data_IF_898082914591
#
_entry.id   IF_898082914591
#
_cell.length_a   1.000
_cell.length_b   1.000
_cell.length_c   1.000
_cell.angle_alpha   90.00
_cell.angle_beta   90.00
_cell.angle_gamma   90.00
#
_symmetry.space_group_name_H-M   'P 1'
#
loop_
_entity.id
_entity.type
_entity.pdbx_description
1 polymer ?
#
# COMPACT_ATOMS: atom_id res chain seq x y z
N UNK A 1 18.67 8.83 -51.55
CA UNK A 1 19.77 7.84 -52.10
C UNK A 1 21.07 7.75 -51.17
N UNK A 2 20.72 7.41 -50.26
CA UNK A 2 21.98 6.93 -49.70
C UNK A 2 22.54 5.58 -49.27
N UNK A 3 23.80 5.31 -49.64
CA UNK A 3 24.11 3.73 -49.70
C UNK A 3 25.57 3.80 -48.76
N UNK A 4 24.77 2.89 -47.71
CA UNK A 4 26.35 2.66 -46.51
C UNK A 4 26.37 0.89 -46.95
N UNK A 5 27.31 1.06 -47.08
CA UNK A 5 28.42 -0.78 -47.32
C UNK A 5 28.99 -1.02 -46.01
N UNK A 6 28.01 -2.05 -45.36
CA UNK A 6 28.34 -3.10 -44.31
C UNK A 6 29.84 -3.89 -44.93
N UNK A 7 30.62 -3.62 -44.04
CA UNK A 7 31.84 -4.88 -44.50
C UNK A 7 32.20 -6.11 -43.73
N UNK A 8 31.47 -6.80 -44.01
CA UNK A 8 31.98 -8.14 -43.49
C UNK A 8 31.09 -9.16 -44.25
N UNK A 9 31.48 -9.79 -45.47
CA UNK A 9 30.68 -10.64 -46.34
C UNK A 9 31.01 -12.20 -45.76
N UNK A 10 29.99 -12.74 -44.94
CA UNK A 10 29.96 -14.12 -44.77
C UNK A 10 28.56 -14.40 -44.84
N UNK A 11 28.10 -15.41 -45.52
CA UNK A 11 26.58 -16.33 -45.48
C UNK A 11 26.34 -16.61 -43.84
N UNK A 12 25.33 -16.18 -43.44
CA UNK A 12 24.53 -17.29 -42.17
C UNK A 12 23.49 -18.07 -42.76
N UNK A 13 23.50 -19.32 -42.94
CA UNK A 13 22.93 -20.45 -43.21
C UNK A 13 21.39 -20.25 -41.74
N UNK A 14 20.19 -20.02 -42.45
CA UNK A 14 18.90 -20.43 -41.51
C UNK A 14 18.89 -21.80 -42.04
N UNK A 15 19.14 -22.94 -40.49
CA UNK A 15 18.35 -24.08 -40.34
C UNK A 15 17.32 -24.00 -39.76
N UNK A 16 16.08 -24.31 -40.38
CA UNK A 16 14.92 -24.15 -40.16
C UNK A 16 14.71 -25.71 -39.83
N UNK A 17 14.70 -26.43 -38.43
CA UNK A 17 14.17 -28.01 -38.21
C UNK A 17 13.29 -28.04 -37.27
N UNK A 18 12.17 -27.87 -38.32
CA UNK A 18 10.42 -28.22 -37.62
C UNK A 18 10.95 -29.66 -36.66
N UNK A 19 10.44 -29.70 -35.65
CA UNK A 19 10.60 -30.67 -34.64
C UNK A 19 8.75 -30.99 -34.40
N UNK A 20 7.92 -31.74 -35.21
CA UNK A 20 6.90 -32.28 -34.78
C UNK A 20 7.02 -33.49 -33.16
N UNK A 21 6.52 -33.04 -32.40
CA UNK A 21 6.28 -34.03 -31.35
C UNK A 21 4.93 -34.33 -30.96
N UNK A 22 4.82 -35.55 -31.20
CA UNK A 22 3.84 -36.40 -30.78
C UNK A 22 3.62 -37.16 -29.70
N UNK A 23 3.55 -37.00 -28.41
CA UNK A 23 2.84 -38.58 -27.56
C UNK A 23 1.71 -38.11 -26.58
N UNK A 24 0.32 -38.38 -26.78
CA UNK A 24 -0.34 -39.58 -26.44
C UNK A 24 0.06 -39.57 -24.68
N UNK A 25 -0.97 -39.00 -23.88
CA UNK A 25 -1.35 -39.80 -22.47
C UNK A 25 -0.33 -40.24 -21.15
N UNK A 26 -1.34 -39.95 -20.58
CA UNK A 26 -1.35 -40.31 -19.10
C UNK A 26 -2.46 -39.88 -18.14
N UNK A 27 -3.09 -40.41 -17.47
CA UNK A 27 -3.81 -40.20 -16.44
C UNK A 27 -2.99 -40.36 -14.89
N UNK A 28 -4.02 -39.34 -14.09
CA UNK A 28 -3.39 -39.58 -12.45
C UNK A 28 -4.46 -38.34 -11.93
N UNK A 29 -4.84 -38.73 -10.76
CA UNK A 29 -5.95 -38.42 -10.14
C UNK A 29 -6.14 -37.35 -9.67
N UNK A 30 -7.10 -36.59 -9.46
CA UNK A 30 -7.95 -35.41 -8.14
C UNK A 30 -8.52 -36.15 -7.48
N UNK A 31 -8.44 -35.68 -6.67
CA UNK A 31 -9.96 -35.81 -5.56
C UNK A 31 -9.09 -36.41 -4.12
N UNK A 32 -8.76 -35.84 -3.01
CA UNK A 32 -8.93 -35.79 -1.70
C UNK A 32 -10.32 -34.58 -1.35
N UNK A 33 -11.76 -35.28 -1.15
CA UNK A 33 -12.48 -34.06 -0.57
C UNK A 33 -12.94 -34.28 0.72
N UNK A 34 -12.01 -33.66 1.53
CA UNK A 34 -11.95 -32.99 2.67
C UNK A 34 -13.85 -32.33 2.75
N UNK A 35 -14.84 -32.86 3.55
CA UNK A 35 -15.57 -32.24 3.69
C UNK A 35 -15.60 -32.09 5.48
N UNK A 36 -15.82 -30.27 5.26
CA UNK A 36 -16.09 -29.68 6.51
C UNK A 36 -17.24 -30.42 7.57
N UNK A 37 -16.86 -30.44 8.95
CA UNK A 37 -17.61 -30.82 10.14
C UNK A 37 -18.48 -29.84 10.75
N UNK A 38 -19.80 -29.63 10.30
CA UNK A 38 -20.85 -28.99 11.02
C UNK A 38 -21.23 -29.08 12.16
N UNK A 39 -20.88 -27.97 13.29
CA UNK A 39 -22.00 -28.06 14.47
C UNK A 39 -21.31 -26.75 15.55
N UNK A 40 -22.03 -25.90 15.79
CA UNK A 40 -22.96 -25.50 16.60
C UNK A 40 -22.41 -25.33 18.29
N UNK A 41 -22.45 -23.47 18.56
CA UNK A 41 -23.55 -23.29 19.77
C UNK A 41 -23.37 -22.05 19.82
N UNK A 42 -24.78 -21.56 19.71
CA UNK A 42 -24.79 -20.05 20.49
C UNK A 42 -25.18 -20.43 22.15
N UNK A 43 -24.30 -19.22 23.06
CA UNK A 43 -24.95 -19.46 24.14
C UNK A 43 -25.15 -17.61 24.27
N UNK A 44 -26.13 -17.32 25.45
CA UNK A 44 -26.34 -15.98 25.92
C UNK A 44 -26.15 -16.00 27.34
N UNK A 45 -25.77 -14.93 27.53
CA UNK A 45 -26.52 -13.84 28.74
C UNK A 45 -26.06 -14.34 30.13
N UNK A 46 -25.44 -14.06 30.77
CA UNK A 46 -25.95 -13.21 32.49
C UNK A 46 -24.78 -12.19 32.70
N UNK A 47 -25.26 -10.86 33.01
CA UNK A 47 -26.56 -10.37 34.71
C UNK A 47 -25.77 -9.79 35.52
N UNK A 48 -25.21 -8.60 36.13
CA UNK A 48 -25.68 -8.35 37.53
C UNK A 48 -24.52 -8.62 38.59
N UNK A 49 -24.68 -7.57 39.32
CA UNK A 49 -24.85 -6.91 40.81
C UNK A 49 -23.42 -5.89 40.51
N UNK A 50 -24.16 -4.47 41.00
CA UNK A 50 -24.64 -4.10 42.40
C UNK A 50 -23.14 -3.77 43.65
N UNK A 51 -23.81 -2.34 43.85
CA UNK A 51 -23.04 -1.87 45.03
C UNK A 51 -22.71 -0.56 45.04
N UNK A 52 -23.30 -0.01 45.07
CA UNK A 52 -24.08 1.45 46.32
C UNK A 52 -23.24 1.95 47.02
N UNK A 53 -22.62 3.19 46.53
CA UNK A 53 -23.27 4.79 47.81
C UNK A 53 -22.69 4.57 48.76
N UNK A 54 -21.39 5.64 48.71
CA UNK A 54 -21.22 6.13 50.35
C UNK A 54 -21.04 7.93 50.49
N UNK A 55 -21.79 8.60 50.78
CA UNK A 55 -22.32 10.06 50.88
C UNK A 55 -20.87 10.80 51.95
N UNK A 56 -21.38 12.01 51.71
CA UNK A 56 -20.97 13.22 52.16
C UNK A 56 -19.56 13.87 52.50
N UNK A 57 -19.11 14.18 52.73
CA UNK A 57 -18.94 15.72 53.87
C UNK A 57 -18.61 17.00 53.06
N UNK A 58 -18.82 18.26 53.16
CA UNK A 58 -18.64 19.62 53.04
C UNK A 58 -17.77 20.06 54.24
N UNK A 59 -16.62 20.47 54.12
CA UNK A 59 -15.94 20.86 55.20
C UNK A 59 -15.75 22.67 54.91
N UNK A 60 -15.95 23.23 55.19
CA UNK A 60 -15.53 24.62 54.79
C UNK A 60 -14.79 25.23 55.98
N UNK A 61 -13.59 25.64 55.71
CA UNK A 61 -12.67 26.93 56.69
C UNK A 61 -11.86 27.15 56.31
N UNK A 62 -11.28 28.69 56.59
CA UNK A 62 -10.03 29.05 56.48
C UNK A 62 -8.82 29.34 56.94
N UNK A 63 -8.15 29.32 56.39
CA UNK A 63 -6.80 30.47 57.20
C UNK A 63 -5.41 30.34 57.28
N UNK A 64 -4.66 31.51 56.44
CA UNK A 64 -3.25 31.84 57.10
C UNK A 64 -1.97 30.52 56.23
N UNK A 65 -1.39 31.60 54.77
CA UNK A 65 -0.28 32.19 54.56
C UNK A 65 1.05 31.53 55.28
N UNK A 66 2.12 31.55 54.01
CA UNK A 66 3.30 30.90 54.06
C UNK A 66 4.29 30.23 54.28
N UNK A 67 5.30 29.78 53.89
CA UNK A 67 5.66 30.44 52.62
C UNK A 67 6.88 28.89 51.87
N UNK A 68 7.76 29.15 50.89
CA UNK A 68 8.61 28.60 50.51
C UNK A 68 8.65 27.44 49.87
N UNK A 69 8.63 27.34 48.70
CA UNK A 69 9.81 26.26 47.39
C UNK A 69 9.58 24.65 48.29
N UNK A 70 8.48 24.23 47.03
CA UNK A 70 8.66 23.13 45.89
C UNK A 70 7.56 22.89 44.52
N UNK A 71 8.36 23.39 43.76
CA UNK A 71 7.49 23.47 42.23
C UNK A 71 8.40 22.00 42.21
N UNK A 72 7.35 21.05 42.76
CA UNK A 72 6.75 20.08 41.78
C UNK A 72 6.26 20.27 40.47
N UNK A 73 6.95 20.28 39.59
CA UNK A 73 6.63 20.10 37.92
C UNK A 73 6.28 18.90 37.64
N UNK A 74 4.73 18.56 37.91
CA UNK A 74 4.64 17.27 37.48
C UNK A 74 4.26 17.69 35.78
N UNK A 75 5.45 17.65 34.90
CA UNK A 75 5.48 17.12 33.70
C UNK A 75 4.72 16.21 33.25
N UNK A 76 3.45 16.92 33.27
CA UNK A 76 2.41 15.65 32.22
C UNK A 76 3.10 15.46 30.90
N UNK A 77 3.62 14.86 30.37
CA UNK A 77 4.11 15.12 28.89
C UNK A 77 2.29 14.53 28.15
N UNK A 78 1.74 15.63 28.01
CA UNK A 78 0.55 14.94 27.28
C UNK A 78 1.20 15.16 25.38
N UNK A 79 1.25 13.94 25.17
CA UNK A 79 1.85 13.28 23.92
C UNK A 79 0.40 13.06 23.47
N UNK A 80 -0.42 14.19 23.15
CA UNK A 80 -1.50 13.71 22.09
C UNK A 80 -0.99 14.33 21.15
N UNK A 81 -0.24 13.26 20.47
CA UNK A 81 -0.40 13.28 19.16
C UNK A 81 -1.65 12.98 18.07
N UNK A 82 -2.15 13.44 18.00
CA UNK A 82 -3.29 13.95 16.96
C UNK A 82 -2.74 12.92 15.79
N UNK A 83 -2.57 11.77 15.59
CA UNK A 83 -2.35 11.24 14.14
C UNK A 83 -3.23 11.59 13.49
N UNK A 84 -2.93 12.63 12.62
CA UNK A 84 -3.85 13.15 11.76
C UNK A 84 -3.98 11.83 10.72
N UNK A 85 -4.71 11.16 10.37
CA UNK A 85 -4.85 9.79 10.04
C UNK A 85 -5.68 9.89 8.85
N UNK A 86 -4.65 10.58 7.91
CA UNK A 86 -5.19 11.13 6.06
C UNK A 86 -5.83 9.75 5.70
N UNK A 87 -7.32 10.03 5.47
CA UNK A 87 -7.51 8.92 4.45
C UNK A 87 -6.69 8.68 3.59
N UNK A 88 -6.82 7.79 2.74
CA UNK A 88 -5.97 7.43 1.47
C UNK A 88 -6.65 7.83 0.46
N UNK A 89 -5.61 8.89 -0.11
CA UNK A 89 -5.84 9.72 -1.44
C UNK A 89 -5.69 8.64 -3.01
N UNK A 90 -5.63 9.34 -3.72
CA UNK A 90 -5.75 8.61 -5.29
C UNK A 90 -5.19 10.16 -6.66
N UNK A 91 -4.35 9.56 -7.28
CA UNK A 91 -4.03 9.97 -8.49
C UNK A 91 -5.12 9.82 -9.53
N UNK A 92 -5.22 10.53 -10.58
CA UNK A 92 -6.01 10.24 -11.94
C UNK A 92 -4.94 8.64 -12.94
N UNK A 93 -3.73 8.18 -12.55
CA UNK A 93 -2.91 7.09 -13.09
C UNK A 93 -3.63 5.87 -12.05
N UNK A 94 -4.09 6.16 -11.09
CA UNK A 94 -4.42 4.98 -10.29
C UNK A 94 -4.03 4.33 -9.10
N UNK A 95 -2.57 5.21 -8.96
CA UNK A 95 -2.01 4.87 -7.78
C UNK A 95 -2.53 5.79 -6.06
N UNK A 96 -1.95 5.34 -5.10
CA UNK A 96 -2.99 5.63 -3.96
C UNK A 96 -1.60 6.00 -3.17
N UNK A 97 -1.84 6.73 -2.00
CA UNK A 97 -1.15 7.36 -1.17
C UNK A 97 -1.64 7.44 0.34
N UNK A 98 -0.95 6.17 1.11
CA UNK A 98 -1.63 6.68 2.47
C UNK A 98 -0.83 7.15 3.95
N UNK A 99 -0.87 8.51 4.04
CA UNK A 99 -0.34 9.46 4.83
C UNK A 99 -0.08 8.69 6.39
N UNK A 100 1.38 8.54 6.80
CA UNK A 100 1.76 8.41 8.34
C UNK A 100 2.90 9.72 9.01
N UNK A 101 2.33 10.35 9.73
CA UNK A 101 3.01 11.33 9.62
C UNK A 101 3.38 12.45 8.84
N UNK A 102 4.83 11.91 8.60
CA UNK A 102 5.31 12.81 7.24
C UNK A 102 5.53 11.74 5.91
N UNK A 103 5.44 10.50 6.23
CA UNK A 103 5.99 9.63 5.48
C UNK A 103 4.27 9.09 5.30
N UNK A 104 4.44 9.05 3.47
CA UNK A 104 3.42 8.71 2.29
C UNK A 104 4.08 6.94 2.32
N UNK A 105 2.84 6.11 2.40
CA UNK A 105 3.39 4.64 1.63
C UNK A 105 2.28 4.80 0.33
N UNK A 106 2.86 4.61 -1.17
CA UNK A 106 2.33 4.89 -2.13
C UNK A 106 1.84 3.13 -2.82
N UNK A 107 0.95 2.88 -3.32
CA UNK A 107 0.73 1.56 -4.14
C UNK A 107 -0.38 1.76 -5.25
N UNK A 108 -0.70 0.95 -5.92
CA UNK A 108 -1.97 0.71 -7.16
C UNK A 108 -2.79 0.70 -6.54
N UNK A 109 -4.14 1.06 -7.29
CA UNK A 109 -5.32 0.47 -6.68
C UNK A 109 -5.84 -0.71 -6.98
N UNK A 110 -6.78 -0.76 -7.06
CA UNK A 110 -7.48 -2.64 -6.94
C UNK A 110 -7.84 -2.27 -8.59
N UNK A 111 -8.29 -1.08 -9.11
CA UNK A 111 -8.99 -0.74 -10.63
C UNK A 111 -7.72 -1.21 -11.36
N UNK A 112 -6.10 -0.72 -11.24
CA UNK A 112 -4.94 -0.40 -12.08
C UNK A 112 -4.62 -1.93 -11.84
N UNK A 113 -4.64 -3.10 -10.57
CA UNK A 113 -3.72 -4.29 -10.81
C UNK A 113 -4.90 -4.71 -12.05
N UNK A 114 -6.31 -4.72 -11.85
CA UNK A 114 -7.20 -5.99 -12.64
C UNK A 114 -6.91 -5.31 -14.00
N UNK A 115 -6.85 -4.10 -14.13
CA UNK A 115 -6.37 -3.57 -15.66
C UNK A 115 -5.27 -4.46 -16.41
N UNK A 116 -4.26 -4.41 -15.31
CA UNK A 116 -2.84 -5.03 -15.81
C UNK A 116 -3.25 -6.47 -15.92
N UNK A 117 -3.80 -6.98 -14.76
CA UNK A 117 -4.31 -8.44 -14.60
C UNK A 117 -2.69 -8.68 -14.29
N UNK A 118 -2.34 -10.23 -14.12
CA UNK A 118 -1.64 -11.27 -13.26
C UNK A 118 0.04 -10.57 -13.64
N UNK A 119 0.63 -9.12 -12.47
CA UNK A 119 1.57 -8.95 -12.66
C UNK A 119 2.71 -9.53 -12.04
N UNK A 120 3.93 -9.76 -13.40
CA UNK A 120 5.02 -10.75 -13.44
C UNK A 120 6.64 -10.13 -13.02
N UNK A 121 6.65 -8.21 -13.37
CA UNK A 121 7.52 -8.15 -13.28
C UNK A 121 7.33 -6.58 -12.02
N UNK A 122 8.20 -5.70 -11.07
CA UNK A 122 8.07 -5.06 -10.55
C UNK A 122 9.51 -4.15 -10.22
N UNK A 123 9.74 -2.91 -10.68
CA UNK A 123 10.46 -2.02 -10.81
C UNK A 123 10.41 -0.86 -9.64
N UNK A 124 10.84 -1.18 -8.75
CA UNK A 124 10.69 0.01 -7.56
C UNK A 124 11.65 1.46 -7.29
N UNK A 125 10.92 2.25 -7.26
CA UNK A 125 12.51 3.29 -6.83
C UNK A 125 13.33 2.76 -5.30
N UNK A 126 14.70 3.22 -5.89
CA UNK A 126 15.91 2.96 -4.70
C UNK A 126 15.29 3.73 -3.29
N UNK A 127 16.06 2.94 -2.26
CA UNK A 127 16.03 4.03 -1.23
C UNK A 127 17.12 4.86 -1.20
N UNK A 128 16.48 6.49 -0.96
CA UNK A 128 17.23 7.37 -0.76
C UNK A 128 17.22 8.05 -2.47
N UNK A 129 17.11 7.60 -3.63
CA UNK A 129 16.28 7.97 -4.59
C UNK A 129 15.28 9.76 -4.03
N UNK A 130 15.15 10.41 -5.22
CA UNK A 130 14.86 11.69 -4.93
C UNK A 130 13.54 11.41 -6.01
N UNK A 131 12.28 11.35 -5.68
CA UNK A 131 11.56 11.49 -6.90
C UNK A 131 10.27 12.62 -6.64
N UNK A 132 9.55 13.14 -7.70
CA UNK A 132 9.07 14.09 -8.21
C UNK A 132 7.49 13.98 -8.62
N UNK A 133 6.90 14.44 -7.53
CA UNK A 133 5.35 14.47 -8.08
C UNK A 133 4.66 14.24 -10.05
N UNK A 134 4.09 13.88 -10.09
CA UNK A 134 3.99 13.23 -11.45
C UNK A 134 5.27 12.77 -12.58
N UNK A 135 6.21 12.31 -11.90
CA UNK A 135 7.24 12.18 -12.43
C UNK A 135 7.04 10.57 -12.77
N UNK A 136 8.08 9.66 -13.15
CA UNK A 136 8.00 8.29 -13.80
C UNK A 136 9.60 8.12 -12.41
N UNK A 137 9.05 6.90 -11.66
CA UNK A 137 9.69 6.76 -10.33
C UNK A 137 10.24 4.99 -10.86
N UNK A 138 9.55 4.08 -11.31
CA UNK A 138 9.35 2.42 -11.84
C UNK A 138 7.86 2.71 -12.84
N UNK A 139 8.47 1.03 -12.84
CA UNK A 139 7.66 0.82 -13.45
C UNK A 139 6.77 -0.92 -13.25
N UNK A 140 5.83 -1.63 -13.79
CA UNK A 140 5.04 -2.52 -13.51
C UNK A 140 5.01 -3.06 -14.43
N UNK A 141 5.03 -4.37 -15.18
CA UNK A 141 4.98 -5.54 -15.95
C UNK A 141 3.98 -7.26 -15.65
N UNK A 142 3.04 -7.08 -16.82
CA UNK A 142 2.24 -8.18 -16.53
C UNK A 142 2.19 -9.31 -17.73
N UNK A 143 1.66 -9.98 -17.90
CA UNK A 143 1.58 -10.97 -18.69
C UNK A 143 0.66 -10.03 -20.19
N UNK A 144 -0.22 -9.07 -19.59
CA UNK A 144 -1.26 -8.68 -20.68
C UNK A 144 -0.46 -7.04 -21.07
N UNK A 145 0.19 -5.90 -20.31
CA UNK A 145 0.37 -4.81 -19.84
C UNK A 145 1.54 -4.60 -19.32
N UNK A 146 2.30 -3.40 -19.59
CA UNK A 146 3.51 -2.59 -18.70
C UNK A 146 2.71 -1.34 -18.32
N UNK A 147 2.83 -1.19 -17.30
CA UNK A 147 2.80 0.36 -16.73
C UNK A 147 4.16 1.15 -16.56
N UNK A 148 4.08 1.96 -16.45
CA UNK A 148 5.16 3.22 -15.95
C UNK A 148 4.01 3.83 -14.45
N UNK A 149 5.12 4.11 -13.72
CA UNK A 149 4.72 3.97 -12.43
C UNK A 149 4.87 5.44 -11.88
N UNK A 150 4.11 6.29 -11.68
CA UNK A 150 4.73 7.93 -11.39
C UNK A 150 3.99 8.04 -9.41
N UNK A 151 5.58 9.05 -9.26
CA UNK A 151 5.11 9.46 -7.83
C UNK A 151 3.90 10.75 -7.61
N UNK A 152 3.25 10.17 -6.35
CA UNK A 152 1.86 11.30 -6.15
C UNK A 152 2.66 12.36 -5.54
N UNK A 153 3.69 12.51 -5.27
CA UNK A 153 4.11 13.32 -4.20
C UNK A 153 5.74 13.66 -4.51
N UNK A 154 5.85 14.77 -4.31
CA UNK A 154 7.44 14.94 -4.73
C UNK A 154 8.29 14.75 -2.75
N UNK A 155 9.74 14.12 -3.12
CA UNK A 155 10.02 13.38 -1.81
C UNK A 155 11.27 12.69 -2.03
N UNK A 156 11.68 12.06 -0.92
CA UNK A 156 12.46 11.07 -1.09
C UNK A 156 11.96 9.87 -0.32
N UNK A 157 12.51 8.35 -1.06
CA UNK A 157 12.19 7.23 -0.97
C UNK A 157 13.00 6.90 0.25
N UNK A 158 11.99 5.65 1.54
CA UNK A 158 12.91 6.18 2.10
C UNK A 158 12.69 4.43 2.73
N UNK A 159 11.62 3.56 1.98
CA UNK A 159 11.47 2.33 2.10
C UNK A 159 11.01 1.79 0.45
N UNK A 160 11.26 0.48 0.40
CA UNK A 160 11.02 0.06 -0.87
C UNK A 160 10.53 -1.71 -0.45
N UNK A 161 9.44 -2.02 -0.98
CA UNK A 161 8.75 -3.14 -0.75
C UNK A 161 9.47 -4.28 -1.38
N UNK A 162 10.73 -5.14 -1.01
CA UNK A 162 11.52 -5.81 -1.45
C UNK A 162 10.50 -7.32 -1.71
N UNK A 163 9.84 -7.66 -0.72
CA UNK A 163 8.54 -8.91 -1.22
C UNK A 163 7.88 -8.50 -2.28
N UNK A 164 7.44 -7.73 -2.70
CA UNK A 164 6.96 -7.38 -4.40
C UNK A 164 7.63 -7.42 -5.04
N UNK A 165 9.47 -6.89 -5.10
CA UNK A 165 10.20 -7.71 -6.58
C UNK A 165 10.17 -8.62 -6.19
N UNK A 166 10.42 -9.46 -5.26
CA UNK A 166 10.66 -11.09 -4.79
C UNK A 166 9.09 -11.59 -5.70
N UNK A 167 8.01 -11.18 -5.35
CA UNK A 167 6.91 -11.55 -5.37
C UNK A 167 5.68 -10.99 -5.90
N UNK A 168 5.86 -10.11 -7.25
CA UNK A 168 4.89 -9.15 -7.94
C UNK A 168 3.78 -9.65 -8.16
N UNK A 169 2.93 -11.17 -8.00
CA UNK A 169 1.53 -11.25 -7.81
C UNK A 169 1.01 -10.74 -6.11
N UNK A 170 1.82 -10.64 -5.09
CA UNK A 170 1.04 -9.99 -3.96
C UNK A 170 0.95 -8.24 -4.51
N UNK A 171 0.80 -7.87 -4.97
CA UNK A 171 -0.24 -6.62 -6.03
C UNK A 171 -1.34 -7.08 -6.26
N UNK A 172 -1.77 -8.02 -6.78
CA UNK A 172 -2.81 -8.74 -7.38
C UNK A 172 -3.68 -9.39 -6.10
N UNK A 173 -3.05 -9.32 -5.04
CA UNK A 173 -3.72 -10.29 -4.01
C UNK A 173 -3.98 -9.08 -2.92
N UNK A 174 -3.56 -8.34 -2.67
CA UNK A 174 -3.16 -7.10 -1.37
C UNK A 174 -2.75 -5.97 -1.86
N UNK A 175 -3.41 -5.20 -2.65
CA UNK A 175 -2.59 -4.06 -3.50
C UNK A 175 -3.15 -3.21 -2.23
N UNK A 176 -3.69 -2.95 -1.60
CA UNK A 176 -3.91 -1.84 -0.55
C UNK A 176 -3.00 -2.27 0.90
N UNK A 177 -2.87 -3.64 1.26
CA UNK A 177 -2.28 -4.44 2.72
C UNK A 177 -0.70 -4.76 2.00
N UNK A 178 -0.18 -5.67 1.77
CA UNK A 178 0.65 -6.72 1.58
C UNK A 178 1.67 -5.89 0.01
N UNK A 179 0.92 -5.81 -0.89
CA UNK A 179 1.07 -4.78 -1.98
C UNK A 179 1.67 -3.29 -2.67
N UNK A 180 1.82 -2.58 -1.01
CA UNK A 180 2.25 -1.80 -1.41
C UNK A 180 3.56 -1.77 -1.85
N UNK A 181 4.09 -0.28 -2.66
CA UNK A 181 5.21 -0.43 -3.55
C UNK A 181 6.28 0.06 -3.05
N UNK A 182 6.56 1.47 -2.34
CA UNK A 182 7.37 2.23 -1.83
C UNK A 182 6.78 3.50 -0.60
N UNK A 183 7.63 3.72 0.07
CA UNK A 183 7.26 4.88 1.07
C UNK A 183 8.19 6.11 0.94
N UNK A 184 7.79 7.39 1.04
CA UNK A 184 8.47 8.57 0.12
C UNK A 184 8.25 9.00 1.57
N UNK A 185 9.42 9.80 1.87
CA UNK A 185 9.60 11.03 2.59
C UNK A 185 8.81 12.27 1.81
N UNK A 186 7.85 13.00 2.36
CA UNK A 186 7.35 14.29 1.80
C UNK A 186 8.20 15.66 1.92
N UNK A 187 8.44 16.01 0.87
CA UNK A 187 9.17 17.65 0.71
C UNK A 187 8.41 18.54 0.65
N UNK A 188 6.74 18.51 0.11
CA UNK A 188 5.82 18.96 -0.35
C UNK A 188 4.77 19.02 0.72
N UNK A 189 4.13 19.42 1.55
CA UNK A 189 3.02 18.27 1.70
C UNK A 189 1.54 18.90 1.58
N UNK A 190 1.94 20.11 1.28
CA UNK A 190 1.06 20.70 0.20
C UNK A 190 0.14 19.89 -1.38
N UNK A 191 1.27 19.44 -1.78
CA UNK A 191 0.72 18.35 -2.70
C UNK A 191 -0.01 17.42 -2.61
N UNK A 192 -0.39 16.77 -1.29
CA UNK A 192 -1.31 15.64 -0.99
C UNK A 192 -3.01 16.33 -0.72
N UNK A 193 -3.40 17.39 -0.95
CA UNK A 193 -4.25 18.42 -0.99
C UNK A 193 -4.71 18.33 -2.52
N UNK A 194 -3.75 18.36 -3.14
CA UNK A 194 -4.42 17.82 -5.29
C UNK A 194 -4.55 16.61 -5.26
N UNK A 195 -4.57 15.63 -4.68
CA UNK A 195 -4.75 14.35 -4.66
C UNK A 195 -6.51 13.99 -4.03
N UNK A 196 -7.24 13.11 -5.14
CA UNK A 196 -8.41 13.23 -4.66
C UNK A 196 -8.68 11.96 -3.43
N UNK A 197 -9.68 12.09 -2.94
CA UNK A 197 -10.23 11.38 -1.91
C UNK A 197 -10.79 10.42 -2.36
N UNK A 198 -11.34 9.36 -1.54
CA UNK A 198 -11.74 7.88 -2.11
C UNK A 198 -13.23 8.32 -2.93
N UNK A 199 -14.06 9.09 -2.62
CA UNK A 199 -15.31 9.53 -2.94
C UNK A 199 -15.11 10.30 -4.27
N UNK A 200 -14.34 10.86 -4.11
CA UNK A 200 -13.84 11.23 -5.51
C UNK A 200 -12.99 10.40 -6.73
N UNK A 201 -12.36 9.80 -6.35
CA UNK A 201 -11.59 8.75 -6.97
C UNK A 201 -12.99 7.81 -7.55
N UNK A 202 -13.84 7.42 -6.41
CA UNK A 202 -14.83 6.54 -7.47
C UNK A 202 -15.69 7.38 -8.34
N UNK A 203 -15.97 8.45 -8.11
CA UNK A 203 -16.56 9.40 -9.31
C UNK A 203 -15.59 9.32 -10.45
N UNK A 204 -14.78 9.48 -10.46
CA UNK A 204 -13.55 9.48 -11.39
C UNK A 204 -13.51 8.73 -12.34
N UNK A 205 -13.72 6.90 -11.85
CA UNK A 205 -13.83 5.61 -12.29
C UNK A 205 -15.24 5.36 -13.12
N UNK A 206 -16.27 6.09 -11.98
CA UNK A 206 -17.35 5.95 -12.46
C UNK A 206 -17.82 6.95 -14.47
N UNK A 207 -17.04 8.12 -14.18
CA UNK A 207 -16.84 8.54 -15.42
C UNK A 207 -15.80 8.44 -16.78
N UNK A 208 -14.88 7.38 -15.98
CA UNK A 208 -13.58 7.34 -17.38
C UNK A 208 -13.88 5.68 -17.78
N UNK A 209 -14.68 4.71 -17.35
CA UNK A 209 -15.19 3.26 -17.51
C UNK A 209 -16.06 3.57 -19.12
#
# INVERSE_FOLDING_TARGET
MFTIRHPTGRPVVFCTSRRKYTSTGRDGPRGIDLKMASGVHAALRATQRIGRVFQFSKCLTNSTRSRTGDLDVCQARLFSTTHLNYGRKYTDKHEWLEMDGKVGTVGISHYAQDALGDVVYAQLPDVGQDVTQKEECGALESVKAASELYSPVTGKVVEKNTAVEDKPGLINMSCYEKGWLFKVELSKPQEVDELMDEDQYQQFLKNHE
#
